data_IF_047672466938
#
_entry.id   IF_047672466938
#
_cell.length_a   1.000
_cell.length_b   1.000
_cell.length_c   1.000
_cell.angle_alpha   90.00
_cell.angle_beta   90.00
_cell.angle_gamma   90.00
#
_symmetry.space_group_name_H-M   'P 1'
#
loop_
_entity.id
_entity.type
_entity.pdbx_description
1 polymer ?
#
# COMPACT_ATOMS: atom_id res chain seq x y z
N UNK A 1 -35.20 59.40 11.48
CA UNK A 1 -33.82 59.05 10.49
C UNK A 1 -32.96 57.90 11.38
N UNK A 2 -33.33 56.95 11.53
CA UNK A 2 -32.81 55.83 12.75
C UNK A 2 -31.83 54.95 11.66
N UNK A 3 -30.43 55.05 11.57
CA UNK A 3 -30.01 53.88 10.24
C UNK A 3 -29.53 52.99 11.78
N UNK A 4 -30.36 51.88 10.73
CA UNK A 4 -29.63 50.26 11.66
C UNK A 4 -28.17 49.86 10.66
N UNK A 5 -27.23 49.45 11.38
CA UNK A 5 -25.94 49.13 11.64
C UNK A 5 -26.50 47.57 11.49
N UNK A 6 -26.23 46.80 10.51
CA UNK A 6 -26.16 45.26 10.71
C UNK A 6 -25.11 44.98 10.79
N UNK A 7 -24.52 44.46 11.93
CA UNK A 7 -23.16 43.49 12.26
C UNK A 7 -23.09 42.35 11.85
N UNK A 8 -22.60 42.33 10.48
CA UNK A 8 -22.44 40.54 10.28
C UNK A 8 -21.70 40.27 11.07
N UNK A 9 -21.91 39.11 12.21
CA UNK A 9 -20.87 38.39 13.37
C UNK A 9 -20.53 37.62 12.40
N UNK A 10 -18.74 37.41 11.28
CA UNK A 10 -18.28 36.18 11.13
C UNK A 10 -17.90 35.75 12.15
N UNK A 11 -18.24 34.33 12.05
CA UNK A 11 -17.70 33.48 13.06
C UNK A 11 -16.22 32.59 12.17
N UNK A 12 -15.11 33.19 12.67
CA UNK A 12 -13.88 32.94 12.73
C UNK A 12 -13.89 31.67 13.33
N UNK A 13 -13.93 30.41 12.64
CA UNK A 13 -13.67 29.09 13.22
C UNK A 13 -12.36 28.99 13.08
N UNK A 14 -11.67 29.12 14.35
CA UNK A 14 -10.51 28.80 14.99
C UNK A 14 -9.99 27.20 14.53
N UNK A 15 -9.18 26.89 13.53
CA UNK A 15 -9.11 25.63 13.68
C UNK A 15 -7.57 25.40 14.10
N UNK A 16 -7.72 25.33 15.38
CA UNK A 16 -6.31 25.23 16.38
C UNK A 16 -5.54 23.74 16.49
N UNK A 17 -4.44 23.77 15.35
CA UNK A 17 -3.50 23.15 14.80
C UNK A 17 -2.76 23.09 15.79
N UNK A 18 -2.64 22.17 16.77
CA UNK A 18 -2.16 21.36 18.23
C UNK A 18 -1.16 20.63 17.44
N UNK A 19 0.15 21.85 17.61
CA UNK A 19 1.87 21.25 16.68
C UNK A 19 2.02 20.83 18.26
N UNK A 20 2.10 19.65 19.10
CA UNK A 20 2.66 19.00 19.46
C UNK A 20 4.18 18.82 18.98
N UNK A 21 5.44 19.63 19.37
CA UNK A 21 6.57 19.15 18.72
C UNK A 21 6.57 18.01 19.72
N UNK A 22 7.36 16.90 19.36
CA UNK A 22 7.95 16.17 20.23
C UNK A 22 8.82 15.78 19.14
N UNK A 23 9.88 15.13 19.51
CA UNK A 23 11.21 15.11 18.96
C UNK A 23 11.27 14.02 17.89
N UNK A 24 12.13 14.14 16.92
CA UNK A 24 12.07 13.04 15.98
C UNK A 24 12.99 12.06 16.24
N UNK A 25 12.05 11.22 16.18
CA UNK A 25 12.30 9.44 16.60
C UNK A 25 13.28 9.37 15.17
N UNK A 26 14.30 8.61 15.12
CA UNK A 26 15.24 8.29 13.44
C UNK A 26 14.17 7.20 12.49
N UNK A 27 14.04 7.54 11.52
CA UNK A 27 13.40 6.80 10.60
C UNK A 27 13.51 5.33 10.96
N UNK A 28 14.74 5.00 11.10
CA UNK A 28 14.55 2.87 11.32
C UNK A 28 13.77 3.12 13.13
N UNK A 29 13.63 3.89 13.85
CA UNK A 29 12.70 3.77 14.91
C UNK A 29 11.18 3.40 14.34
N UNK A 30 10.57 4.09 13.24
CA UNK A 30 9.07 4.11 12.87
C UNK A 30 9.17 2.65 12.23
N UNK A 31 9.72 2.33 11.87
CA UNK A 31 9.70 0.73 10.83
C UNK A 31 9.27 -0.30 12.11
N UNK A 32 9.82 -0.05 13.69
CA UNK A 32 9.90 -1.15 13.95
C UNK A 32 8.50 -0.99 15.12
N UNK A 33 7.34 -0.16 14.71
CA UNK A 33 6.04 -0.14 15.73
C UNK A 33 5.28 -1.68 14.89
N UNK A 34 5.16 -2.14 16.26
CA UNK A 34 3.81 -3.00 16.20
C UNK A 34 2.55 -2.84 15.52
N UNK A 35 2.25 -3.92 14.20
CA UNK A 35 1.28 -3.76 13.56
C UNK A 35 0.47 -5.03 13.97
N UNK A 36 -0.25 -5.27 15.02
CA UNK A 36 -0.91 -6.45 15.45
C UNK A 36 -1.34 -7.63 13.87
N UNK A 37 -0.62 -7.60 13.05
CA UNK A 37 -1.06 -8.47 12.19
C UNK A 37 -0.13 -9.51 12.01
N UNK A 38 -0.23 -10.92 11.15
CA UNK A 38 0.58 -11.48 10.80
C UNK A 38 1.72 -10.98 10.84
N UNK A 39 2.80 -10.81 11.92
CA UNK A 39 3.83 -10.59 12.15
C UNK A 39 5.11 -11.29 10.93
N UNK A 40 5.44 -10.61 10.07
CA UNK A 40 6.73 -11.63 9.35
C UNK A 40 7.74 -11.90 10.43
N UNK A 41 8.08 -12.78 10.85
CA UNK A 41 8.50 -13.79 11.85
C UNK A 41 10.64 -13.58 11.20
N UNK A 42 10.87 -13.60 12.05
CA UNK A 42 12.68 -13.32 12.20
C UNK A 42 13.03 -14.40 10.97
N UNK A 43 13.57 -14.10 10.14
CA UNK A 43 13.92 -14.80 8.75
C UNK A 43 15.74 -15.17 8.70
N UNK A 44 16.01 -16.66 8.78
CA UNK A 44 17.56 -16.93 8.78
C UNK A 44 18.52 -16.32 7.85
N UNK A 45 19.51 -15.79 8.14
CA UNK A 45 20.57 -15.18 7.29
C UNK A 45 20.42 -15.89 5.96
N UNK A 46 20.64 -17.13 5.46
CA UNK A 46 20.57 -17.61 3.78
C UNK A 46 19.42 -17.32 3.23
N UNK A 47 18.34 -17.15 4.08
CA UNK A 47 16.65 -16.56 3.09
C UNK A 47 17.40 -14.95 2.80
N UNK A 48 17.72 -13.99 3.76
CA UNK A 48 18.32 -13.08 3.45
C UNK A 48 19.13 -12.59 1.99
N UNK A 49 20.34 -13.59 2.50
CA UNK A 49 21.36 -13.31 1.31
C UNK A 49 20.61 -13.96 -0.07
N UNK A 50 19.73 -14.99 -0.41
CA UNK A 50 18.45 -15.55 -1.42
C UNK A 50 18.01 -14.28 -1.75
N UNK A 51 17.74 -13.26 -1.31
CA UNK A 51 16.54 -12.35 -1.58
C UNK A 51 17.23 -11.63 -2.91
N UNK A 52 16.31 -11.50 -4.16
CA UNK A 52 16.77 -10.99 -5.18
C UNK A 52 17.50 -9.44 -5.58
N UNK A 53 17.36 -9.05 -4.67
CA UNK A 53 17.74 -7.10 -4.46
C UNK A 53 19.40 -7.12 -3.79
N UNK A 54 19.81 -6.09 -4.10
CA UNK A 54 20.72 -5.56 -3.46
C UNK A 54 20.79 -4.78 -2.20
N UNK A 55 20.37 -5.33 -0.85
CA UNK A 55 20.62 -5.24 0.63
C UNK A 55 21.50 -3.90 1.36
N UNK A 56 21.52 -3.20 1.66
CA UNK A 56 22.26 -3.01 2.43
C UNK A 56 22.18 -3.69 3.76
N UNK A 57 23.21 -3.11 4.56
CA UNK A 57 23.53 -3.95 5.93
C UNK A 57 22.27 -3.76 6.78
N UNK A 58 21.95 -2.68 7.09
CA UNK A 58 20.45 -2.40 7.68
C UNK A 58 19.10 -2.82 7.43
N UNK A 59 19.09 -3.34 6.04
CA UNK A 59 18.01 -3.46 5.21
C UNK A 59 17.93 -5.54 5.26
N UNK A 60 19.43 -5.48 5.30
CA UNK A 60 19.46 -7.47 5.73
C UNK A 60 19.33 -7.34 7.13
N UNK A 61 19.83 -6.64 8.58
CA UNK A 61 19.34 -7.02 9.67
C UNK A 61 17.77 -6.48 9.83
N UNK A 62 17.27 -5.63 9.20
CA UNK A 62 15.61 -5.77 9.14
C UNK A 62 15.35 -6.41 8.96
N UNK A 63 15.31 -7.03 8.04
CA UNK A 63 14.81 -8.83 6.99
C UNK A 63 15.42 -10.21 7.78
N UNK A 64 16.02 -10.01 8.60
CA UNK A 64 16.64 -11.09 9.33
C UNK A 64 15.84 -10.58 10.91
N UNK A 65 15.81 -10.05 11.19
CA UNK A 65 15.44 -9.48 12.73
C UNK A 65 13.40 -9.44 12.42
N UNK A 66 12.42 -8.85 12.18
CA UNK A 66 11.53 -8.51 11.42
C UNK A 66 11.05 -9.60 10.32
N UNK A 67 11.94 -9.76 9.63
CA UNK A 67 11.03 -10.35 8.00
C UNK A 67 10.88 -9.60 6.88
N UNK A 68 11.12 -7.96 7.72
CA UNK A 68 10.61 -6.71 6.58
C UNK A 68 11.56 -5.52 6.61
N UNK A 69 11.99 -5.37 5.12
CA UNK A 69 12.27 -3.47 5.34
C UNK A 69 11.85 -2.82 4.12
N UNK A 70 12.10 -1.33 4.65
CA UNK A 70 11.41 -0.39 3.74
C UNK A 70 12.46 1.10 3.59
N UNK A 71 11.94 1.77 2.31
CA UNK A 71 12.52 2.91 2.55
C UNK A 71 12.16 3.90 2.47
N UNK A 72 11.86 5.55 2.89
CA UNK A 72 11.36 6.09 2.09
C UNK A 72 11.66 7.32 1.19
N UNK A 73 11.29 7.64 -0.18
CA UNK A 73 12.00 8.58 -1.28
C UNK A 73 11.18 10.17 -1.01
N UNK A 74 12.01 10.71 -1.42
CA UNK A 74 11.68 12.48 -2.29
C UNK A 74 12.06 12.72 -3.52
N UNK A 75 10.82 13.20 -4.54
CA UNK A 75 11.20 13.47 -5.60
C UNK A 75 11.73 12.82 -6.71
N UNK A 76 12.75 11.97 -6.05
CA UNK A 76 13.07 10.58 -7.00
C UNK A 76 12.57 9.16 -6.42
N UNK A 77 11.89 8.79 -7.32
CA UNK A 77 11.59 7.49 -6.96
C UNK A 77 12.36 6.53 -6.81
N UNK A 78 12.44 5.53 -5.98
CA UNK A 78 12.90 4.05 -5.80
C UNK A 78 12.12 3.01 -6.30
N UNK A 79 13.18 1.70 -6.65
CA UNK A 79 12.58 0.41 -6.18
C UNK A 79 13.53 -0.43 -6.14
N UNK A 80 14.45 -0.31 -5.70
CA UNK A 80 15.93 -1.10 -5.01
C UNK A 80 15.48 -2.07 -4.74
N UNK A 81 14.27 -2.09 -3.93
CA UNK A 81 13.58 -3.07 -2.83
C UNK A 81 12.80 -4.08 -3.92
N UNK A 82 12.59 -4.25 -4.57
CA UNK A 82 11.50 -4.93 -5.99
C UNK A 82 12.44 -5.97 -6.11
N UNK A 83 12.01 -7.52 -6.20
CA UNK A 83 12.36 -8.51 -6.19
C UNK A 83 12.68 -9.06 -7.77
N UNK A 84 11.49 -7.81 -8.62
CA UNK A 84 11.31 -8.64 -10.07
C UNK A 84 11.73 -7.19 -10.36
N UNK A 85 13.34 -7.61 -11.99
CA UNK A 85 13.69 -7.02 -12.13
C UNK A 85 12.66 -5.73 -13.41
N UNK A 86 11.93 -6.99 -14.09
CA UNK A 86 10.83 -6.31 -14.83
C UNK A 86 9.45 -5.46 -14.27
N UNK A 87 9.08 -5.73 -13.12
CA UNK A 87 8.28 -4.91 -12.78
C UNK A 87 8.86 -3.43 -11.91
N UNK A 88 10.11 -3.38 -11.28
CA UNK A 88 11.10 -2.89 -11.05
C UNK A 88 11.57 -1.49 -11.96
N UNK A 89 11.57 -1.81 -13.19
CA UNK A 89 11.19 -1.35 -14.75
C UNK A 89 10.15 -0.27 -14.89
N UNK A 90 8.96 -1.25 -14.51
CA UNK A 90 7.73 -0.91 -14.92
C UNK A 90 7.24 0.13 -14.33
N UNK A 91 7.44 -0.24 -12.66
CA UNK A 91 7.02 0.75 -11.42
C UNK A 91 8.03 2.13 -11.92
N UNK A 92 9.31 2.07 -11.70
CA UNK A 92 10.13 3.37 -12.43
C UNK A 92 9.77 4.29 -13.54
N UNK A 93 9.35 3.81 -14.42
CA UNK A 93 8.88 4.25 -15.39
C UNK A 93 7.13 4.86 -14.89
N UNK A 94 6.51 4.31 -14.55
CA UNK A 94 5.07 4.35 -14.27
C UNK A 94 5.34 6.11 -13.28
N UNK A 95 5.77 5.69 -12.21
CA UNK A 95 6.32 6.51 -11.03
C UNK A 95 7.34 7.80 -12.09
N UNK A 96 8.07 8.01 -12.86
CA UNK A 96 8.26 8.95 -13.59
C UNK A 96 7.77 9.45 -14.50
N UNK A 97 6.62 9.12 -14.97
CA UNK A 97 5.23 9.94 -15.47
C UNK A 97 4.56 10.54 -14.35
N UNK A 98 4.52 10.01 -13.35
CA UNK A 98 3.49 11.19 -12.39
C UNK A 98 4.39 11.95 -11.22
N UNK A 99 5.87 11.65 -11.60
CA UNK A 99 6.40 12.83 -10.53
C UNK A 99 5.79 12.62 -9.30
N UNK A 100 6.48 11.78 -8.48
CA UNK A 100 5.86 11.84 -7.04
C UNK A 100 6.65 12.22 -6.67
N UNK A 101 6.02 13.32 -5.22
CA UNK A 101 6.70 13.87 -4.30
C UNK A 101 7.40 13.40 -3.06
N UNK A 102 7.07 12.37 -2.67
CA UNK A 102 6.84 11.63 -1.67
C UNK A 102 7.01 10.02 -2.00
N UNK A 103 7.61 9.23 -1.37
CA UNK A 103 7.45 7.94 -2.16
C UNK A 103 7.72 6.89 -0.73
N UNK A 104 7.24 5.71 -1.05
CA UNK A 104 7.23 4.53 -0.10
C UNK A 104 7.78 3.50 -0.42
N UNK A 105 8.72 2.23 0.06
CA UNK A 105 8.68 1.36 -0.73
C UNK A 105 9.07 0.33 0.92
N UNK A 106 8.37 -0.81 0.37
CA UNK A 106 8.64 -1.92 1.52
C UNK A 106 8.77 -3.38 0.61
N UNK A 107 9.29 -3.82 1.64
CA UNK A 107 9.54 -5.53 0.91
C UNK A 107 9.57 -6.51 2.60
N UNK A 108 8.61 -7.19 2.42
CA UNK A 108 8.23 -8.28 3.01
C UNK A 108 8.94 -9.67 2.59
N UNK A 109 9.50 -10.69 3.63
CA UNK A 109 9.52 -11.84 3.32
C UNK A 109 8.80 -12.95 3.89
N UNK A 110 8.37 -13.91 3.80
CA UNK A 110 7.54 -14.82 4.61
C UNK A 110 7.73 -16.10 3.89
N UNK A 111 7.52 -17.22 4.86
CA UNK A 111 7.54 -18.34 4.34
C UNK A 111 6.16 -19.22 3.37
N UNK A 112 6.13 -19.55 2.53
CA UNK A 112 5.29 -19.86 1.83
C UNK A 112 4.17 -20.89 2.92
N UNK A 113 3.14 -20.57 2.81
CA UNK A 113 1.94 -21.88 3.69
C UNK A 113 2.47 -22.68 3.01
N UNK A 114 2.51 -23.73 4.08
CA UNK A 114 2.60 -25.21 3.71
C UNK A 114 1.94 -25.83 2.64
N UNK A 115 0.72 -25.82 3.02
CA UNK A 115 -0.34 -26.44 1.71
C UNK A 115 -0.05 -25.89 0.06
N UNK A 116 0.66 -24.97 0.33
CA UNK A 116 1.04 -24.30 -1.12
C UNK A 116 2.33 -24.53 -1.73
N UNK A 117 3.24 -25.24 -0.78
CA UNK A 117 4.48 -25.74 -1.43
C UNK A 117 5.08 -26.51 -2.12
N UNK A 118 4.27 -27.40 -2.26
CA UNK A 118 4.04 -28.31 -3.26
C UNK A 118 2.93 -28.28 -4.46
N UNK A 119 2.29 -27.58 -4.05
CA UNK A 119 0.70 -27.36 -5.06
C UNK A 119 1.32 -26.91 -6.29
N UNK A 120 1.00 -27.64 -7.46
CA UNK A 120 1.35 -27.15 -9.20
C UNK A 120 0.69 -26.31 -9.25
N UNK A 121 -0.81 -25.57 -8.51
CA UNK A 121 -1.54 -24.49 -9.11
C UNK A 121 -1.31 -23.54 -8.38
N UNK A 122 -0.22 -23.03 -7.30
CA UNK A 122 -0.10 -21.95 -6.33
C UNK A 122 0.17 -21.05 -6.94
N UNK A 123 0.76 -20.64 -7.85
CA UNK A 123 0.80 -19.37 -8.31
C UNK A 123 -0.58 -19.06 -9.01
N UNK A 124 -1.80 -19.88 -9.25
CA UNK A 124 -2.86 -19.22 -9.94
C UNK A 124 -3.83 -19.27 -8.59
N UNK A 125 -3.32 -19.67 -7.58
CA UNK A 125 -4.27 -19.58 -6.36
C UNK A 125 -3.55 -18.21 -5.91
N UNK A 126 -2.59 -17.56 -5.89
CA UNK A 126 -1.88 -16.73 -5.19
C UNK A 126 -2.33 -15.15 -6.32
N UNK A 127 -2.95 -16.02 -7.43
CA UNK A 127 -2.97 -14.51 -8.00
C UNK A 127 -4.46 -14.26 -8.20
N UNK A 128 -5.62 -15.40 -8.05
CA UNK A 128 -6.93 -15.35 -7.75
C UNK A 128 -6.76 -14.96 -6.42
N UNK A 129 -6.39 -14.77 -5.17
CA UNK A 129 -6.00 -14.20 -3.97
C UNK A 129 -6.26 -12.81 -3.92
N UNK A 130 -5.42 -12.16 -4.60
CA UNK A 130 -4.82 -10.75 -5.00
C UNK A 130 -6.28 -10.28 -5.58
N UNK A 131 -7.29 -11.11 -6.39
CA UNK A 131 -8.72 -10.46 -6.76
C UNK A 131 -9.90 -10.36 -6.00
N UNK A 132 -9.48 -10.74 -4.62
CA UNK A 132 -10.74 -10.88 -3.39
C UNK A 132 -11.02 -9.48 -3.11
N UNK A 133 -11.17 -8.37 -3.75
CA UNK A 133 -11.68 -7.26 -3.16
C UNK A 133 -12.68 -6.95 -1.92
N UNK A 134 -13.58 -7.52 -1.58
CA UNK A 134 -14.45 -7.63 -1.13
C UNK A 134 -13.57 -8.30 0.45
N UNK A 135 -13.05 -8.93 0.41
CA UNK A 135 -12.18 -9.29 1.43
C UNK A 135 -11.72 -8.67 2.27
N UNK A 136 -11.46 -7.26 1.46
CA UNK A 136 -10.12 -6.07 2.18
C UNK A 136 -11.27 -5.03 3.30
N UNK A 137 -12.45 -6.12 3.07
CA UNK A 137 -13.34 -4.88 4.01
C UNK A 137 -13.17 -5.79 5.34
N UNK A 138 -13.04 -4.52 6.44
CA UNK A 138 -12.84 -4.43 7.98
C UNK A 138 -11.04 -4.53 8.11
N UNK A 139 -10.29 -4.69 7.09
CA UNK A 139 -9.05 -5.27 7.56
C UNK A 139 -8.63 -3.82 8.23
N UNK A 140 -7.25 -4.06 8.92
CA UNK A 140 -7.06 -3.57 9.82
C UNK A 140 -5.74 -2.89 9.62
N UNK A 141 -5.16 -1.60 9.73
CA UNK A 141 -3.94 -1.01 9.96
C UNK A 141 -3.65 -0.38 11.44
N UNK A 142 -2.19 0.02 11.60
CA UNK A 142 -1.85 1.04 12.47
C UNK A 142 -1.85 2.69 12.07
N UNK A 143 -2.97 3.52 12.99
CA UNK A 143 -2.66 4.85 12.06
C UNK A 143 -1.99 5.17 13.16
N UNK A 144 -0.51 6.06 12.73
CA UNK A 144 0.71 6.61 13.14
C UNK A 144 0.19 8.13 13.72
N UNK A 145 -0.88 8.62 13.37
CA UNK A 145 -1.84 9.83 13.56
C UNK A 145 -2.10 9.79 14.44
N UNK A 146 -3.06 8.60 15.25
CA UNK A 146 -3.69 8.22 16.43
C UNK A 146 -3.56 7.13 16.96
N UNK A 147 -1.92 6.89 16.68
CA UNK A 147 -1.90 6.07 17.86
C UNK A 147 -2.14 4.60 18.15
N UNK A 148 -3.05 4.28 17.45
CA UNK A 148 -4.06 2.61 17.52
C UNK A 148 -3.88 1.95 16.62
N UNK A 149 -4.66 1.07 15.77
CA UNK A 149 -4.70 0.46 15.35
C UNK A 149 -6.66 0.66 15.01
N UNK A 150 -6.86 0.44 13.90
CA UNK A 150 -8.27 1.06 13.10
C UNK A 150 -8.46 0.14 11.72
N UNK A 151 -9.72 0.48 11.33
CA UNK A 151 -10.20 -0.45 10.48
C UNK A 151 -9.54 0.48 9.34
N UNK A 152 -8.81 -0.04 7.70
CA UNK A 152 -8.64 0.28 7.20
C UNK A 152 -9.69 0.98 5.85
N UNK A 153 -10.63 0.49 5.59
CA UNK A 153 -11.44 -0.15 4.53
C UNK A 153 -12.98 -0.56 5.24
N UNK A 154 -13.70 0.32 5.01
CA UNK A 154 -15.55 0.20 5.35
C UNK A 154 -15.61 -0.82 4.41
N UNK A 155 -15.58 -0.61 3.01
CA UNK A 155 -16.22 -0.86 1.86
C UNK A 155 -14.69 -1.51 0.83
N UNK A 156 -14.87 -2.51 0.65
CA UNK A 156 -13.80 -2.56 -0.89
C UNK A 156 -14.61 -3.79 -2.24
N UNK A 157 -14.58 -3.04 -3.11
CA UNK A 157 -15.62 -3.72 -3.90
C UNK A 157 -14.57 -3.40 -5.45
N UNK A 158 -15.22 -4.40 -6.88
CA UNK A 158 -15.02 -3.98 -7.97
C UNK A 158 -16.68 -3.07 -8.26
N UNK A 159 -16.45 -2.33 -8.80
CA UNK A 159 -17.74 -1.52 -9.89
C UNK A 159 -17.56 -1.69 -11.66
N UNK A 160 -18.67 -1.29 -12.14
CA UNK A 160 -18.35 -1.05 -13.75
C UNK A 160 -17.67 0.21 -14.03
N UNK A 161 -17.48 1.06 -13.54
CA UNK A 161 -16.76 2.40 -13.80
C UNK A 161 -17.23 3.54 -12.79
N UNK A 162 -17.22 4.64 -12.97
CA UNK A 162 -17.49 6.11 -12.63
C UNK A 162 -18.97 6.48 -12.53
N UNK A 163 -19.84 5.98 -13.46
CA UNK A 163 -20.87 6.38 -13.88
C UNK A 163 -22.04 5.00 -13.54
N UNK A 164 -21.23 3.86 -13.10
CA UNK A 164 -22.37 2.76 -12.20
C UNK A 164 -21.27 2.11 -11.24
N UNK A 165 -21.36 2.80 -9.99
CA UNK A 165 -20.80 2.12 -8.99
C UNK A 165 -21.54 0.99 -7.80
N UNK A 166 -22.38 -0.01 -8.55
CA UNK A 166 -22.72 -1.05 -8.00
C UNK A 166 -21.65 -2.02 -8.25
N UNK A 167 -22.08 -2.81 -7.25
CA UNK A 167 -21.24 -3.71 -6.66
C UNK A 167 -20.66 -4.98 -7.56
N UNK A 168 -20.11 -5.70 -8.05
CA UNK A 168 -19.82 -6.14 -8.94
C UNK A 168 -19.10 -7.77 -8.18
N UNK A 169 -19.10 -8.87 -8.51
CA UNK A 169 -18.33 -9.89 -7.59
C UNK A 169 -16.98 -10.16 -8.15
N UNK A 170 -16.07 -10.33 -7.30
CA UNK A 170 -14.87 -10.59 -7.42
C UNK A 170 -14.34 -11.79 -8.55
N UNK A 171 -13.47 -11.37 -9.25
CA UNK A 171 -13.28 -12.64 -10.39
C UNK A 171 -12.87 -14.01 -9.81
N UNK A 172 -13.00 -14.81 -9.79
CA UNK A 172 -12.15 -16.10 -10.01
C UNK A 172 -11.57 -16.73 -11.31
N UNK A 173 -10.36 -16.99 -11.52
CA UNK A 173 -9.77 -17.42 -12.82
C UNK A 173 -9.31 -18.95 -12.95
N UNK A 174 -9.61 -19.40 -14.30
CA UNK A 174 -9.28 -20.52 -14.10
C UNK A 174 -7.68 -21.03 -14.73
N UNK A 175 -7.24 -19.72 -15.46
CA UNK A 175 -5.82 -19.48 -15.61
C UNK A 175 -5.68 -17.85 -15.25
N UNK A 176 -4.28 -17.87 -15.17
CA UNK A 176 -3.31 -16.64 -15.43
C UNK A 176 -3.80 -15.88 -16.59
N UNK A 177 -4.24 -14.43 -16.25
CA UNK A 177 -4.28 -13.46 -17.54
C UNK A 177 -2.98 -12.66 -17.52
N UNK A 178 -2.35 -12.69 -18.79
CA UNK A 178 -1.42 -12.03 -18.98
C UNK A 178 -1.05 -10.39 -18.25
N UNK A 179 -2.36 -9.58 -18.66
CA UNK A 179 -3.17 -8.10 -18.20
C UNK A 179 -4.37 -7.98 -18.22
N UNK A 180 -4.89 -6.95 -17.28
CA UNK A 180 -5.82 -6.81 -17.17
C UNK A 180 -6.08 -5.53 -16.30
N UNK A 181 -7.78 -5.13 -16.37
CA UNK A 181 -7.81 -3.70 -15.80
C UNK A 181 -9.30 -3.35 -15.02
N UNK A 182 -9.68 -3.42 -14.11
CA UNK A 182 -10.53 -3.01 -13.61
C UNK A 182 -11.22 -1.62 -12.49
N UNK A 183 -12.23 -1.50 -12.34
CA UNK A 183 -12.34 -0.20 -11.59
C UNK A 183 -12.77 -1.03 -9.90
N UNK A 184 -12.17 -0.17 -9.03
CA UNK A 184 -12.20 -0.48 -7.53
C UNK A 184 -12.82 0.59 -6.85
N UNK A 185 -13.91 0.29 -6.37
CA UNK A 185 -14.23 1.50 -5.13
C UNK A 185 -13.67 0.99 -3.68
N UNK A 186 -12.49 1.82 -3.21
CA UNK A 186 -12.59 1.37 -1.69
C UNK A 186 -13.29 2.93 -0.71
N UNK A 187 -13.83 2.82 0.15
CA UNK A 187 -13.77 3.26 1.21
C UNK A 187 -12.85 3.62 2.68
N UNK A 188 -12.01 4.31 2.04
CA UNK A 188 -11.09 4.58 3.72
C UNK A 188 -11.47 5.22 4.73
N UNK A 189 -10.91 5.16 5.30
CA UNK A 189 -11.97 5.45 7.01
C UNK A 189 -11.05 6.96 7.02
N UNK A 190 -9.95 6.84 6.24
CA UNK A 190 -9.00 8.52 6.55
C UNK A 190 -9.58 9.32 5.25
N UNK A 191 -9.64 8.42 4.38
CA UNK A 191 -9.78 9.22 3.16
C UNK A 191 -11.34 9.32 2.30
N UNK A 192 -11.96 8.66 3.01
CA UNK A 192 -13.35 8.45 2.48
C UNK A 192 -13.44 7.51 1.24
N UNK A 193 -14.26 7.52 0.56
CA UNK A 193 -14.89 6.69 -0.60
C UNK A 193 -14.25 7.21 -2.31
N UNK A 194 -13.29 6.42 -2.26
CA UNK A 194 -12.30 6.51 -3.22
C UNK A 194 -12.67 5.64 -4.34
N UNK A 195 -12.51 5.72 -5.77
CA UNK A 195 -12.45 5.19 -6.83
C UNK A 195 -10.86 5.00 -7.68
N UNK A 196 -10.58 3.49 -8.15
CA UNK A 196 -9.22 3.70 -8.04
C UNK A 196 -9.37 2.88 -9.67
N UNK A 197 -8.57 2.96 -10.84
CA UNK A 197 -8.43 1.95 -11.25
C UNK A 197 -7.08 0.73 -11.17
N UNK A 198 -7.63 -0.09 -10.99
CA UNK A 198 -6.88 -1.33 -11.24
C UNK A 198 -6.34 -2.14 -11.62
N UNK A 199 -4.92 -2.53 -12.08
CA UNK A 199 -4.23 -3.28 -13.52
C UNK A 199 -3.23 -4.32 -12.74
N UNK A 200 -3.72 -5.65 -13.17
CA UNK A 200 -2.84 -6.72 -13.23
C UNK A 200 -1.81 -6.89 -14.52
N UNK A 201 -0.79 -7.54 -13.81
CA UNK A 201 0.35 -8.17 -15.03
C UNK A 201 0.88 -9.15 -14.05
N UNK A 202 0.59 -10.41 -15.24
CA UNK A 202 1.76 -11.72 -15.06
C UNK A 202 2.65 -11.32 -15.30
N UNK A 203 3.88 -11.38 -14.51
CA UNK A 203 5.22 -11.44 -14.98
C UNK A 203 5.78 -12.85 -14.72
N UNK A 204 7.26 -13.14 -15.29
CA UNK A 204 7.95 -14.12 -15.35
C UNK A 204 8.02 -14.70 -13.98
N UNK A 205 8.37 -15.67 -13.68
CA UNK A 205 8.70 -16.94 -12.53
C UNK A 205 7.45 -16.58 -11.55
N UNK A 206 6.26 -16.76 -11.95
CA UNK A 206 4.90 -16.44 -11.86
C UNK A 206 4.79 -15.65 -10.75
N UNK A 207 5.43 -14.20 -10.45
CA UNK A 207 5.09 -12.97 -10.54
C UNK A 207 3.81 -12.18 -10.49
N UNK A 208 3.10 -11.64 -10.01
CA UNK A 208 2.18 -10.74 -10.39
C UNK A 208 2.50 -9.64 -9.80
N UNK A 209 2.59 -8.32 -10.92
CA UNK A 209 1.90 -6.92 -10.20
C UNK A 209 0.93 -6.57 -10.18
N UNK A 210 0.52 -5.62 -9.49
CA UNK A 210 -0.86 -4.87 -9.36
C UNK A 210 -1.01 -3.59 -8.95
N UNK A 211 -1.55 -3.29 -9.53
CA UNK A 211 -1.10 -1.68 -9.74
C UNK A 211 -2.22 -0.52 -9.59
N UNK A 212 -2.73 0.60 -8.49
CA UNK A 212 -3.84 0.89 -8.54
C UNK A 212 -3.46 2.58 -8.59
N UNK A 213 -4.11 3.31 -9.27
CA UNK A 213 -4.33 4.32 -9.46
C UNK A 213 -5.64 5.37 -9.02
N UNK A 214 -5.49 6.23 -8.05
CA UNK A 214 -6.98 6.91 -8.21
C UNK A 214 -7.19 7.51 -9.50
N UNK A 215 -8.76 7.70 -9.82
CA UNK A 215 -9.37 8.00 -10.37
C UNK A 215 -10.12 9.53 -10.65
N UNK A 216 -9.98 9.78 -9.42
CA UNK A 216 -10.84 11.31 -9.09
C UNK A 216 -9.49 11.71 -7.85
N UNK A 217 -10.09 12.99 -7.53
CA UNK A 217 -8.89 13.77 -6.20
C UNK A 217 -9.53 13.05 -4.57
N UNK A 218 -8.25 12.99 -4.19
CA UNK A 218 -8.46 12.22 -2.91
C UNK A 218 -8.15 13.57 -2.06
N UNK A 219 -8.87 13.28 -0.83
CA UNK A 219 -9.55 14.31 -0.26
C UNK A 219 -8.88 13.65 1.68
N UNK A 220 -8.58 14.77 2.38
CA UNK A 220 -8.76 14.91 3.90
C UNK A 220 -9.50 15.73 4.62
N UNK A 221 -10.59 14.94 5.04
CA UNK A 221 -11.64 15.98 5.00
C UNK A 221 -12.33 16.66 3.95
N UNK A 222 -12.07 18.26 4.42
CA UNK A 222 -12.48 19.50 3.35
C UNK A 222 -11.30 19.63 2.19
N UNK A 223 -10.47 19.14 2.61
CA UNK A 223 -9.23 19.42 1.69
C UNK A 223 -8.51 18.30 0.59
N UNK A 224 -8.54 19.25 -0.49
CA UNK A 224 -7.97 18.17 -1.63
C UNK A 224 -6.08 17.58 -1.28
N UNK A 225 -5.78 16.27 -1.29
CA UNK A 225 -4.47 16.30 -0.75
C UNK A 225 -3.89 15.61 -2.27
N UNK A 226 -4.81 14.85 -3.10
CA UNK A 226 -3.80 14.35 -4.23
C UNK A 226 -4.58 15.02 -5.46
N UNK A 227 -4.30 15.01 -6.45
CA UNK A 227 -4.98 14.95 -8.24
C UNK A 227 -5.38 13.89 -8.38
N UNK A 228 -6.35 13.55 -9.76
CA UNK A 228 -6.68 12.58 -10.25
C UNK A 228 -5.05 11.94 -10.66
N UNK A 229 -5.17 10.47 -10.64
CA UNK A 229 -3.77 9.70 -10.71
C UNK A 229 -2.41 10.17 -10.25
N UNK A 230 -2.31 10.89 -9.23
CA UNK A 230 -1.34 11.37 -8.30
C UNK A 230 -0.88 10.32 -7.25
N UNK A 231 -1.37 9.74 -7.08
CA UNK A 231 -1.31 8.19 -6.37
C UNK A 231 -1.10 7.14 -7.40
N UNK A 232 -0.07 6.09 -7.28
CA UNK A 232 0.32 5.45 -7.82
C UNK A 232 0.48 3.96 -6.65
N UNK A 233 -0.01 3.05 -5.96
CA UNK A 233 0.45 2.32 -5.37
C UNK A 233 0.41 1.04 -6.25
N UNK A 234 1.57 -0.10 -6.17
CA UNK A 234 2.00 -0.80 -6.55
C UNK A 234 2.21 -2.12 -5.87
N UNK A 235 2.16 -3.29 -5.97
CA UNK A 235 1.96 -4.40 -5.15
C UNK A 235 3.22 -5.96 -5.90
N UNK A 236 4.43 -6.18 -5.52
CA UNK A 236 4.59 -7.51 -6.87
C UNK A 236 4.57 -8.48 -5.42
N UNK A 237 4.45 -9.54 -5.57
CA UNK A 237 4.35 -10.94 -5.36
C UNK A 237 4.58 -11.94 -5.95
N UNK A 238 5.94 -12.56 -5.21
CA UNK A 238 7.03 -13.12 -6.38
C UNK A 238 6.99 -14.41 -5.33
N UNK A 239 6.86 -15.78 -5.79
CA UNK A 239 7.40 -16.91 -5.17
C UNK A 239 8.77 -16.50 -5.39
N UNK A 240 9.91 -17.65 -4.13
CA UNK A 240 11.25 -17.64 -4.30
C UNK A 240 11.38 -19.07 -5.16
N UNK A 241 12.66 -18.77 -5.89
CA UNK A 241 13.15 -19.73 -7.09
C UNK A 241 12.70 -21.04 -6.53
N UNK A 242 13.01 -21.61 -5.02
CA UNK A 242 12.48 -22.83 -4.46
C UNK A 242 11.08 -23.13 -3.89
N UNK A 243 10.43 -21.97 -4.54
CA UNK A 243 8.86 -22.24 -3.98
C UNK A 243 9.04 -22.34 -2.34
N UNK A 244 9.68 -22.21 -1.42
CA UNK A 244 9.54 -22.04 -0.42
C UNK A 244 9.09 -20.81 0.90
N UNK A 245 9.33 -19.35 0.00
CA UNK A 245 9.33 -18.78 0.22
C UNK A 245 8.24 -17.26 -0.97
N UNK A 246 8.02 -16.36 -0.13
CA UNK A 246 7.30 -15.60 -1.03
C UNK A 246 7.96 -14.17 -0.37
N UNK A 247 8.19 -13.50 -1.86
CA UNK A 247 8.27 -12.11 -1.93
C UNK A 247 7.19 -11.14 -1.73
N UNK A 248 6.50 -10.25 -1.34
CA UNK A 248 5.82 -9.03 -1.13
C UNK A 248 6.42 -7.58 -0.95
N UNK A 249 6.37 -6.86 -2.25
CA UNK A 249 7.12 -6.12 -2.25
C UNK A 249 5.62 -4.62 -2.69
N UNK A 250 6.08 -3.70 -1.82
CA UNK A 250 4.87 -2.81 -1.91
C UNK A 250 5.40 -1.36 -2.18
N UNK A 251 5.15 -0.22 -3.44
CA UNK A 251 5.20 1.07 -3.54
C UNK A 251 4.46 1.72 -3.39
N UNK A 252 4.17 3.03 -3.09
CA UNK A 252 3.49 4.31 -3.27
C UNK A 252 4.23 4.96 -3.46
N UNK A 253 3.64 5.69 -4.41
CA UNK A 253 4.25 6.88 -5.09
C UNK A 253 3.44 7.74 -5.06
N UNK A 254 3.32 9.27 -4.74
CA UNK A 254 2.44 10.55 -4.12
C UNK A 254 2.57 11.92 -4.76
N UNK A 255 2.00 12.15 -5.63
CA UNK A 255 2.43 14.00 -6.13
C UNK A 255 0.93 14.47 -5.01
N UNK A 256 1.45 14.57 -3.33
CA UNK A 256 1.20 14.98 -2.58
C UNK A 256 1.01 16.88 -2.32
N UNK A 257 0.14 17.61 -2.24
CA UNK A 257 0.06 19.00 -2.14
C UNK A 257 1.03 18.90 -0.76
N UNK A 258 1.78 19.84 -1.17
CA UNK A 258 2.65 19.73 0.39
C UNK A 258 2.62 21.00 1.53
N UNK A 259 2.16 19.96 2.23
CA UNK A 259 1.79 20.80 3.76
C UNK A 259 3.09 20.48 4.56
N UNK A 260 3.56 21.79 5.12
CA UNK A 260 4.57 21.41 6.02
C UNK A 260 4.48 20.88 7.70
N UNK A 261 5.52 19.60 7.70
CA UNK A 261 5.31 19.33 8.99
C UNK A 261 4.17 18.35 8.79
N UNK A 262 3.59 17.43 7.76
CA UNK A 262 2.86 16.23 7.57
C UNK A 262 3.50 15.66 6.86
N UNK A 263 4.64 15.34 6.22
CA UNK A 263 5.48 14.43 5.80
C UNK A 263 5.84 13.42 6.20
N UNK A 264 6.40 13.09 7.49
CA UNK A 264 6.49 12.16 8.11
C UNK A 264 5.58 11.20 8.85
N UNK A 265 4.21 12.23 9.06
CA UNK A 265 3.02 11.59 9.19
C UNK A 265 2.51 10.45 7.67
N UNK A 266 2.64 11.30 6.69
CA UNK A 266 2.00 11.32 5.09
C UNK A 266 2.90 9.91 5.05
N UNK A 267 4.05 9.28 5.22
CA UNK A 267 5.47 8.18 5.21
C UNK A 267 4.51 7.13 6.00
N UNK A 268 5.02 7.71 7.23
CA UNK A 268 3.98 6.17 7.92
C UNK A 268 2.71 5.62 7.83
N UNK A 269 1.89 6.59 7.39
CA UNK A 269 0.33 6.57 7.03
C UNK A 269 0.05 5.36 5.79
N UNK A 270 1.08 5.50 4.87
CA UNK A 270 1.65 4.59 3.48
C UNK A 270 1.99 3.38 3.63
N UNK A 271 3.53 3.37 4.28
CA UNK A 271 3.77 1.97 5.07
C UNK A 271 2.98 1.28 5.55
N UNK A 272 2.27 1.92 6.30
CA UNK A 272 1.56 0.81 7.68
C UNK A 272 0.02 0.22 6.08
N UNK A 273 0.03 1.19 5.84
CA UNK A 273 -0.98 0.68 4.44
C UNK A 273 -0.40 -0.31 3.71
N UNK A 274 0.65 -0.39 3.32
CA UNK A 274 1.20 -2.00 2.61
C UNK A 274 1.42 -2.91 3.29
N UNK A 275 1.66 -2.49 5.15
CA UNK A 275 1.82 -3.71 5.68
C UNK A 275 0.43 -4.51 5.99
N UNK A 276 -1.10 -3.48 5.86
CA UNK A 276 -2.37 -3.98 5.95
C UNK A 276 -2.81 -4.94 4.69
N UNK A 277 -1.71 -4.05 3.22
CA UNK A 277 -2.06 -5.36 2.33
C UNK A 277 -1.91 -6.40 2.32
N UNK A 278 -0.31 -6.42 2.84
CA UNK A 278 0.48 -7.75 3.34
C UNK A 278 -0.32 -8.60 3.85
N UNK A 279 -0.67 -7.81 5.50
CA UNK A 279 -1.08 -9.30 6.17
C UNK A 279 -2.62 -9.47 5.58
N UNK A 280 -3.71 -8.70 5.23
CA UNK A 280 -4.82 -8.99 4.70
C UNK A 280 -4.51 -10.34 3.35
N UNK A 281 -3.27 -10.14 2.29
CA UNK A 281 -3.13 -11.11 1.53
C UNK A 281 -2.22 -12.63 2.07
N UNK A 282 -1.51 -12.42 3.09
CA UNK A 282 -1.20 -13.36 3.93
C UNK A 282 -2.29 -14.12 4.67
N UNK A 283 -3.15 -13.63 5.49
CA UNK A 283 -4.39 -14.17 5.79
C UNK A 283 -4.95 -14.93 4.87
N UNK A 284 -5.37 -14.35 3.77
CA UNK A 284 -6.14 -15.06 3.20
C UNK A 284 -4.99 -16.63 2.08
N UNK A 285 -3.93 -16.30 2.19
CA UNK A 285 -2.78 -17.34 1.68
C UNK A 285 -2.78 -18.56 2.48
N UNK A 286 -3.03 -18.25 4.16
CA UNK A 286 -3.26 -19.07 4.91
C UNK A 286 -4.17 -19.84 5.22
N UNK A 287 -5.58 -19.48 4.64
CA UNK A 287 -7.03 -20.26 4.84
C UNK A 287 -6.98 -21.05 4.03
N UNK A 288 -6.64 -20.66 2.55
CA UNK A 288 -6.80 -21.69 1.18
C UNK A 288 -5.81 -22.36 0.97
#
# INVERSE_FOLDING_TARGET
MVELTICRKRKLIWISVLILATGQAPASALLAQDSSGIAASALPAAVVEAVPVNLDAGAKQLLTSTGSTGSFYRDQPMVDLCPNTAAAADILRTLNGTHPNIGVQTLVVVAMPAHLVSRADRNLVLYNLLHQFRTMEGIQYFSASHGETRVLFTASYRVKGAGDLAMLPDPHYASIEPSHEFQVLQDDTTFGKNLYTATFKALEKGAVEFTMSNVAKVRYGVLPVLGPGAMKLTLVIQPSADGRFLYFYGNVGLLATRVPGLEGKVRASFHNRIIAYYNWFARQAAQG
#
